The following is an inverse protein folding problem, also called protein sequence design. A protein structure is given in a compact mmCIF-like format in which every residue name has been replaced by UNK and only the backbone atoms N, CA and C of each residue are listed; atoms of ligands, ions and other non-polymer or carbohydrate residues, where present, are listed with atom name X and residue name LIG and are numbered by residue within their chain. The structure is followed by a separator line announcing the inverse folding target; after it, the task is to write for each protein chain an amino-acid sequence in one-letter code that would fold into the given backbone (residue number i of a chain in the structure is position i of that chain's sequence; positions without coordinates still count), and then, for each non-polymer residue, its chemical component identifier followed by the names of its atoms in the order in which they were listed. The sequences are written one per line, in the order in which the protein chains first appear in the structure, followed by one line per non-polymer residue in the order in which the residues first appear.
data_IF_635961728441
#
_entry.id   IF_635961728441
#
_cell.length_a   1.000
_cell.length_b   1.000
_cell.length_c   1.000
_cell.angle_alpha   90.00
_cell.angle_beta   90.00
_cell.angle_gamma   90.00
#
_symmetry.space_group_name_H-M   'P 1'
#
loop_
_entity.id
_entity.type
_entity.pdbx_description
1 polymer ?
#
# COMPACT_ATOMS: atom_id res chain seq x y z
N UNK A 1 -10.36 -5.10 -14.97
CA UNK A 1 -9.98 -4.71 -13.41
C UNK A 1 -8.95 -3.35 -13.98
N UNK A 2 -8.99 -2.15 -13.58
CA UNK A 2 -8.09 -1.10 -13.72
C UNK A 2 -6.50 -1.42 -13.24
N UNK A 3 -5.91 -0.56 -14.04
CA UNK A 3 -4.22 -1.18 -13.51
C UNK A 3 -3.84 -0.71 -12.14
N UNK A 4 -4.29 0.51 -10.81
CA UNK A 4 -4.89 0.49 -10.40
C UNK A 4 -5.43 -0.51 -8.98
N UNK A 5 -6.36 -1.11 -10.10
CA UNK A 5 -7.21 -1.84 -8.97
C UNK A 5 -6.40 -3.75 -8.71
N UNK A 6 -5.77 -3.67 -9.31
CA UNK A 6 -4.67 -4.63 -9.64
C UNK A 6 -3.29 -4.21 -8.70
N UNK A 7 -2.61 -3.26 -8.36
CA UNK A 7 -2.02 -2.35 -7.70
C UNK A 7 -2.41 -2.64 -6.03
N UNK A 8 -3.42 -2.32 -5.88
CA UNK A 8 -4.17 -2.23 -4.62
C UNK A 8 -4.56 -3.79 -3.79
N UNK A 9 -5.17 -4.56 -4.68
CA UNK A 9 -5.12 -6.27 -4.44
C UNK A 9 -3.64 -6.59 -3.90
N UNK A 10 -2.68 -6.29 -4.63
CA UNK A 10 -1.21 -6.80 -4.89
C UNK A 10 -0.21 -6.13 -3.14
N UNK A 11 -0.92 -4.64 -3.04
CA UNK A 11 -0.45 -4.33 -2.07
C UNK A 11 -1.00 -4.44 -0.98
N UNK A 12 -2.64 -4.68 -0.58
CA UNK A 12 -3.24 -5.27 0.60
C UNK A 12 -2.80 -6.47 1.22
N UNK A 13 -2.32 -7.25 -0.13
CA UNK A 13 -2.06 -8.89 -0.20
C UNK A 13 -0.57 -8.93 0.56
N UNK A 14 0.23 -8.11 0.08
CA UNK A 14 1.72 -8.15 0.73
C UNK A 14 1.94 -7.20 1.82
N UNK A 15 1.40 -6.32 2.45
CA UNK A 15 1.00 -6.07 3.67
C UNK A 15 0.59 -7.00 4.80
N UNK A 16 -0.32 -7.71 4.43
CA UNK A 16 -1.41 -8.79 5.07
C UNK A 16 -0.17 -9.97 5.60
N UNK A 17 0.41 -10.18 4.79
CA UNK A 17 1.64 -10.86 4.09
C UNK A 17 2.93 -10.55 5.39
N UNK A 18 3.20 -9.54 5.30
CA UNK A 18 4.00 -8.84 5.93
C UNK A 18 4.19 -8.46 7.78
N UNK A 19 2.33 -9.03 7.86
CA UNK A 19 2.44 -8.09 9.10
C UNK A 19 1.54 -9.93 9.96
N UNK A 20 2.04 -10.94 9.11
CA UNK A 20 1.52 -12.01 9.57
C UNK A 20 2.94 -12.96 9.66
N UNK A 21 3.93 -12.63 8.47
CA UNK A 21 5.24 -13.10 8.11
C UNK A 21 6.30 -11.94 8.08
N UNK A 22 6.70 -11.04 9.22
CA UNK A 22 7.75 -10.41 9.19
C UNK A 22 8.86 -10.88 8.35
N UNK A 23 9.07 -10.02 7.08
CA UNK A 23 10.45 -10.26 6.08
C UNK A 23 10.70 -9.29 5.46
N UNK A 24 12.38 -8.94 5.30
CA UNK A 24 12.67 -8.28 4.82
C UNK A 24 12.70 -8.22 3.38
N UNK A 25 11.94 -9.37 2.59
CA UNK A 25 11.75 -10.03 0.96
C UNK A 25 10.75 -9.29 0.97
N UNK A 26 9.53 -9.39 1.82
CA UNK A 26 7.92 -9.12 1.84
C UNK A 26 7.93 -7.74 1.92
N UNK A 27 8.66 -6.75 2.53
CA UNK A 27 8.88 -5.71 2.79
C UNK A 27 9.42 -4.49 1.30
N UNK A 28 10.46 -5.31 0.85
CA UNK A 28 10.52 -4.89 -0.04
C UNK A 28 10.03 -4.81 -1.46
N UNK A 29 9.33 -6.43 -1.77
CA UNK A 29 7.92 -6.71 -2.47
C UNK A 29 7.01 -5.81 -2.16
N UNK A 30 6.93 -5.14 -1.25
CA UNK A 30 5.55 -4.05 -1.07
C UNK A 30 6.36 -2.84 -1.92
N UNK A 31 7.21 -2.11 -1.09
CA UNK A 31 7.78 -1.01 -1.54
C UNK A 31 7.90 -0.67 -2.92
N UNK A 32 8.44 -1.84 -3.99
CA UNK A 32 8.47 -1.83 -5.20
C UNK A 32 6.98 -1.95 -6.02
N UNK A 33 5.67 -2.92 -5.14
CA UNK A 33 5.22 -2.92 -5.72
C UNK A 33 3.93 -1.20 -5.70
N UNK A 34 3.95 -0.75 -4.44
CA UNK A 34 3.77 0.51 -4.22
C UNK A 34 4.55 2.01 -5.22
N UNK A 35 5.80 1.65 -5.29
CA UNK A 35 6.49 2.80 -6.82
C UNK A 35 6.19 2.51 -7.78
N UNK A 36 6.07 1.44 -8.26
CA UNK A 36 5.36 0.89 -9.29
C UNK A 36 3.74 1.70 -10.26
N UNK A 37 2.72 1.38 -8.81
CA UNK A 37 1.58 1.45 -8.51
C UNK A 37 1.36 3.17 -8.69
N UNK A 38 2.40 4.14 -8.26
CA UNK A 38 2.85 5.29 -8.11
C UNK A 38 2.52 6.18 -9.34
N UNK A 39 3.16 4.87 -10.26
CA UNK A 39 3.45 5.66 -12.26
C UNK A 39 2.84 5.08 -12.80
N UNK A 40 1.59 4.42 -12.32
CA UNK A 40 0.42 3.71 -13.54
C UNK A 40 -0.86 4.36 -13.17
N UNK A 41 -0.80 4.99 -11.73
CA UNK A 41 -2.05 5.54 -10.97
C UNK A 41 -1.83 6.77 -10.28
N UNK A 42 -2.02 7.92 -11.00
CA UNK A 42 -1.52 9.09 -10.56
C UNK A 42 -2.61 9.27 -9.67
N UNK A 43 -3.81 9.47 -9.88
CA UNK A 43 -5.10 9.73 -9.16
C UNK A 43 -4.47 9.70 -7.38
N UNK A 44 -4.05 8.11 -7.45
CA UNK A 44 -4.01 7.11 -6.00
C UNK A 44 -2.71 7.68 -6.01
N UNK A 45 -1.69 7.80 -6.55
CA UNK A 45 -0.42 8.43 -6.14
C UNK A 45 0.41 8.62 -5.08
N UNK A 46 -0.40 9.99 -4.19
CA UNK A 46 -0.25 10.26 -3.44
C UNK A 46 -0.18 8.96 -1.50
N UNK A 47 -0.92 8.09 -2.02
CA UNK A 47 -1.42 6.79 -1.71
C UNK A 47 -0.57 5.93 -1.14
N UNK A 48 -0.35 5.54 -2.78
CA UNK A 48 1.04 4.80 -2.79
C UNK A 48 2.15 5.08 -2.63
N UNK A 49 2.63 6.69 -2.46
CA UNK A 49 3.82 7.31 -2.36
C UNK A 49 3.75 6.81 -0.81
N UNK A 50 2.71 6.92 0.06
CA UNK A 50 2.75 7.00 1.93
C UNK A 50 2.95 5.03 1.79
N UNK A 51 2.37 4.10 1.73
CA UNK A 51 2.66 2.79 1.50
C UNK A 51 3.95 2.60 1.06
N UNK A 52 4.99 3.59 0.09
CA UNK A 52 6.14 3.09 -0.35
C UNK A 52 7.20 3.51 0.96
N UNK A 53 6.60 4.57 1.17
CA UNK A 53 7.73 5.40 2.57
C UNK A 53 7.46 3.78 3.70
N UNK A 54 6.16 3.81 4.11
CA UNK A 54 6.25 2.90 5.23
C UNK A 54 6.72 1.66 5.40
N UNK A 55 6.89 1.52 3.95
CA UNK A 55 7.68 0.09 3.96
C UNK A 55 8.95 -0.09 3.59
N UNK A 56 9.40 0.97 3.23
CA UNK A 56 10.89 1.26 2.89
C UNK A 56 11.43 1.32 4.51
N UNK A 57 10.49 2.46 5.39
CA UNK A 57 11.08 2.59 6.49
C UNK A 57 11.09 0.88 7.38
N UNK A 58 10.68 0.67 7.43
CA UNK A 58 10.78 -1.09 7.55
C UNK A 58 12.04 -1.90 7.42
N UNK A 59 12.90 -1.13 6.14
CA UNK A 59 14.01 -2.14 5.73
C UNK A 59 15.13 -1.07 6.26
N UNK A 60 15.06 -0.08 7.17
CA UNK A 60 15.73 0.38 7.73
C UNK A 60 16.72 0.06 8.62
N UNK A 61 17.93 -0.08 9.24
CA UNK A 61 18.48 -0.36 10.23
C UNK A 61 18.20 0.59 11.52
N UNK A 62 18.08 0.44 12.35
CA UNK A 62 17.52 0.36 14.11
C UNK A 62 16.04 1.08 13.97
N UNK A 63 15.13 1.03 12.97
CA UNK A 63 13.96 1.25 13.05
C UNK A 63 13.13 0.51 13.61
N UNK A 64 12.21 1.15 14.76
CA UNK A 64 10.80 0.77 15.44
C UNK A 64 10.14 0.28 14.96
N UNK A 65 10.23 -1.19 14.93
CA UNK A 65 9.23 -2.47 13.98
C UNK A 65 7.71 -2.10 14.22
N UNK A 66 7.69 -1.85 15.07
CA UNK A 66 6.42 -1.75 15.94
C UNK A 66 5.42 -0.33 15.62
N UNK A 67 6.66 0.48 15.62
CA UNK A 67 5.86 1.87 15.35
C UNK A 67 5.77 2.20 13.46
N UNK A 68 6.87 1.19 12.89
CA UNK A 68 7.15 1.37 11.09
C UNK A 68 5.67 0.15 10.70
N UNK A 69 5.37 -0.65 11.42
CA UNK A 69 4.05 -1.14 10.89
C UNK A 69 2.66 -0.90 11.49
N UNK A 70 2.77 0.16 12.30
CA UNK A 70 1.43 0.80 12.62
C UNK A 70 1.15 1.62 11.39
N UNK A 71 2.77 2.59 11.27
CA UNK A 71 2.19 3.31 9.87
C UNK A 71 1.73 2.74 8.63
N UNK A 72 2.69 1.72 8.17
CA UNK A 72 2.09 0.74 7.64
C UNK A 72 0.46 0.42 7.13
N UNK A 73 -0.08 0.12 8.30
CA UNK A 73 -1.25 -0.63 8.41
C UNK A 73 -2.00 0.78 7.91
N UNK A 74 -1.62 1.78 8.62
CA UNK A 74 -2.73 3.06 8.55
C UNK A 74 -2.99 3.50 7.04
N UNK A 75 -1.51 3.28 6.06
CA UNK A 75 -1.50 3.96 4.83
C UNK A 75 -2.29 3.18 3.97
N UNK A 76 -1.96 1.90 4.14
CA UNK A 76 -2.49 0.67 3.31
C UNK A 76 -3.91 1.07 3.97
N UNK A 77 -4.79 0.84 4.95
CA UNK A 77 -6.42 1.00 5.78
C UNK A 77 -7.03 2.42 4.70
N UNK A 78 -6.00 3.72 4.92
CA UNK A 78 -6.38 4.53 3.62
C UNK A 78 -6.56 4.40 2.55
N UNK A 79 -5.75 4.10 2.02
CA UNK A 79 -5.81 3.40 0.44
C UNK A 79 -7.13 2.90 -0.03
N UNK A 80 -7.51 1.65 1.36
CA UNK A 80 -8.49 1.08 1.04
C UNK A 80 -10.06 2.05 1.13
N UNK A 81 -10.12 2.71 1.45
CA UNK A 81 -11.13 3.72 2.05
C UNK A 81 -11.21 4.32 0.43
N UNK A 82 -10.21 5.15 0.06
CA UNK A 82 -10.26 5.84 -0.85
C UNK A 82 -10.69 4.98 -2.03
N UNK A 83 -10.14 3.92 -2.68
CA UNK A 83 -10.41 2.89 -3.67
C UNK A 83 -11.99 2.65 -3.46
N UNK A 84 -12.18 2.17 -2.71
CA UNK A 84 -13.72 1.83 -2.06
C UNK A 84 -14.65 2.85 -2.44
N UNK A 85 -14.03 4.32 -1.65
CA UNK A 85 -15.07 5.33 -2.03
C UNK A 85 -14.92 5.88 -3.71
N UNK A 86 -14.21 5.52 -3.98
CA UNK A 86 -14.15 5.51 -5.61
C UNK A 86 -14.94 5.08 -6.31
N UNK A 87 -15.15 3.35 -5.80
CA UNK A 87 -16.09 2.46 -6.62
C UNK A 87 -17.07 2.75 -6.07
N UNK A 88 -17.55 3.40 -4.89
CA UNK A 88 -19.13 3.50 -4.53
C UNK A 88 -19.79 4.73 -5.41
N UNK A 89 -18.50 5.68 -5.62
CA UNK A 89 -18.96 6.91 -6.23
C UNK A 89 -19.12 6.52 -8.06
N UNK A 90 -18.05 5.51 -8.73
CA UNK A 90 -18.64 5.56 -10.24
C UNK A 90 -19.96 4.45 -10.51
N UNK A 91 -20.31 3.85 -9.25
CA UNK A 91 -21.56 3.29 -9.44
C UNK A 91 -22.79 3.48 -8.92
N UNK A 92 -22.98 4.80 -8.72
CA UNK A 92 -23.83 5.92 -8.17
C UNK A 92 -23.77 6.71 -9.31
N UNK A 93 -22.96 6.34 -10.32
CA UNK A 93 -23.12 7.46 -11.52
C UNK A 93 -23.27 6.57 -13.09
N UNK A 94 -23.98 5.16 -12.39
CA UNK A 94 -24.41 4.67 -13.61
C UNK A 94 -25.65 4.10 -13.44
#
# INVERSE_FOLDING_TARGET
MSTADHSVTSIKRLACDLQQWPSSLTAKALARTAKRATASAEELAPHFKRVHAAATELLRPGTRPDTAYAELRQAVAILDSVVTARRKAKTRLQ
#
